data_IF_380072944777
#
_entry.id   IF_380072944777
#
_cell.length_a   1.000
_cell.length_b   1.000
_cell.length_c   1.000
_cell.angle_alpha   90.00
_cell.angle_beta   90.00
_cell.angle_gamma   90.00
#
_symmetry.space_group_name_H-M   'P 1'
#
loop_
_entity.id
_entity.type
_entity.pdbx_description
1 polymer ?
#
# COMPACT_ATOMS: atom_id res chain seq x y z
N UNK A 1 11.74 10.10 -29.74
CA UNK A 1 10.00 9.70 -30.28
C UNK A 1 9.73 9.68 -28.00
N UNK A 2 8.90 10.60 -27.79
CA UNK A 2 7.87 10.49 -27.46
C UNK A 2 6.74 9.48 -27.22
N UNK A 3 6.39 9.80 -25.96
CA UNK A 3 5.02 9.17 -25.33
C UNK A 3 4.52 9.48 -24.67
N UNK A 4 3.86 10.65 -25.34
CA UNK A 4 3.24 11.95 -24.75
C UNK A 4 1.83 11.08 -24.79
N UNK A 5 0.89 10.84 -24.10
CA UNK A 5 -0.13 9.94 -23.92
C UNK A 5 -1.12 11.45 -24.05
N UNK A 6 -1.86 11.80 -25.45
CA UNK A 6 -2.73 12.76 -25.48
C UNK A 6 -4.41 11.96 -25.66
N UNK A 7 -5.38 12.71 -25.05
CA UNK A 7 -6.71 12.64 -25.51
C UNK A 7 -7.45 11.39 -26.17
N UNK A 8 -8.31 11.27 -25.39
CA UNK A 8 -10.53 10.73 -25.48
C UNK A 8 -10.63 11.05 -27.38
N UNK A 9 -11.52 10.44 -27.43
CA UNK A 9 -12.42 10.37 -28.45
C UNK A 9 -13.78 9.86 -28.32
N UNK A 10 -15.04 10.43 -28.22
CA UNK A 10 -15.97 10.94 -28.05
C UNK A 10 -16.75 10.23 -29.59
N UNK A 11 -17.86 9.61 -29.43
CA UNK A 11 -18.92 9.33 -30.34
C UNK A 11 -20.10 10.02 -30.24
N UNK A 12 -20.02 11.49 -30.97
CA UNK A 12 -21.53 12.07 -31.15
C UNK A 12 -22.42 13.17 -30.38
N UNK A 13 -22.91 14.07 -30.85
CA UNK A 13 -22.02 15.27 -30.46
C UNK A 13 -23.23 16.41 -30.09
N UNK A 14 -22.67 17.25 -28.91
CA UNK A 14 -22.92 18.56 -28.76
C UNK A 14 -22.35 19.16 -27.45
N UNK A 15 -21.60 19.76 -27.87
CA UNK A 15 -21.51 20.71 -26.02
C UNK A 15 -20.69 20.69 -24.87
N UNK A 16 -19.21 21.06 -24.39
CA UNK A 16 -18.75 21.33 -23.31
C UNK A 16 -18.55 20.41 -22.22
N UNK A 17 -17.03 19.72 -22.73
CA UNK A 17 -16.65 19.29 -21.45
C UNK A 17 -15.92 19.99 -20.80
N UNK A 18 -15.54 19.47 -19.02
CA UNK A 18 -14.90 20.46 -18.27
C UNK A 18 -13.59 20.32 -18.20
N UNK A 19 -13.13 21.14 -18.42
CA UNK A 19 -11.61 21.48 -18.22
C UNK A 19 -10.98 22.29 -17.09
N UNK A 20 -10.20 22.20 -16.05
CA UNK A 20 -9.75 23.15 -14.74
C UNK A 20 -8.68 23.15 -15.34
N UNK A 21 -7.90 24.56 -15.75
CA UNK A 21 -6.43 24.85 -15.73
C UNK A 21 -6.18 25.57 -14.20
N UNK A 22 -4.67 24.16 -13.53
CA UNK A 22 -4.23 24.70 -12.84
C UNK A 22 -2.94 25.70 -13.32
N UNK A 23 -3.14 26.61 -13.12
CA UNK A 23 -1.74 27.45 -13.58
C UNK A 23 -0.60 27.31 -12.57
N UNK A 24 -0.04 26.01 -12.25
CA UNK A 24 0.81 25.35 -12.02
C UNK A 24 2.13 26.68 -11.96
N UNK A 25 2.70 27.94 -11.19
CA UNK A 25 4.11 28.10 -11.72
C UNK A 25 4.65 27.90 -10.83
N UNK A 26 5.78 27.40 -10.26
CA UNK A 26 6.67 27.07 -8.95
C UNK A 26 6.62 28.27 -7.79
N UNK A 27 6.61 27.05 -6.44
CA UNK A 27 6.59 27.86 -5.58
C UNK A 27 5.68 29.09 -5.10
N UNK A 28 4.81 29.99 -6.19
CA UNK A 28 3.86 30.94 -5.94
C UNK A 28 2.70 30.49 -6.13
N UNK A 29 2.01 30.97 -5.24
CA UNK A 29 0.40 30.87 -4.95
C UNK A 29 -0.25 30.40 -6.49
N UNK A 30 -1.12 29.08 -6.24
CA UNK A 30 -1.62 28.17 -7.12
C UNK A 30 -3.16 28.82 -6.91
N UNK A 31 -3.82 28.87 -8.36
CA UNK A 31 -4.98 29.54 -8.22
C UNK A 31 -6.37 28.29 -8.71
N UNK A 32 -8.02 28.43 -8.04
CA UNK A 32 -8.76 27.63 -8.66
C UNK A 32 -9.53 28.70 -9.45
N UNK A 33 -9.82 28.28 -10.62
CA UNK A 33 -11.09 29.34 -11.25
C UNK A 33 -12.07 28.64 -11.00
N UNK A 34 -13.09 29.59 -10.44
CA UNK A 34 -14.21 29.13 -9.86
C UNK A 34 -15.68 29.56 -11.19
N UNK A 35 -15.59 29.88 -11.90
CA UNK A 35 -16.43 30.33 -13.22
C UNK A 35 -16.59 28.31 -13.65
N UNK A 36 -16.79 27.62 -13.50
CA UNK A 36 -16.66 26.22 -13.83
C UNK A 36 -17.30 25.35 -13.12
N UNK A 37 -17.68 25.91 -11.66
CA UNK A 37 -17.63 24.77 -10.84
C UNK A 37 -19.52 24.31 -10.85
N UNK A 38 -20.41 25.78 -11.39
CA UNK A 38 -21.86 24.94 -11.84
C UNK A 38 -21.87 24.12 -13.02
N UNK A 39 -20.73 24.02 -13.88
CA UNK A 39 -20.51 22.80 -14.59
C UNK A 39 -20.21 21.35 -14.44
N UNK A 40 -19.34 21.82 -13.35
CA UNK A 40 -18.57 20.75 -12.23
C UNK A 40 -19.60 20.01 -11.47
N UNK A 41 -20.73 20.42 -10.95
CA UNK A 41 -22.09 20.56 -9.99
C UNK A 41 -22.96 20.01 -11.38
N UNK A 42 -23.38 20.50 -12.39
CA UNK A 42 -24.50 20.57 -12.92
C UNK A 42 -23.95 18.82 -14.17
N UNK A 43 -22.81 18.64 -13.84
CA UNK A 43 -22.28 17.08 -14.49
C UNK A 43 -22.19 15.99 -12.96
N UNK A 44 -21.94 16.42 -11.95
CA UNK A 44 -22.58 15.37 -11.02
C UNK A 44 -23.96 15.86 -10.47
N UNK A 45 -24.63 16.58 -11.15
CA UNK A 45 -25.96 16.18 -10.75
C UNK A 45 -27.09 15.92 -11.80
N UNK A 46 -25.85 15.80 -13.46
CA UNK A 46 -26.52 14.95 -14.54
C UNK A 46 -26.41 13.36 -14.37
N UNK A 47 -25.22 13.17 -13.78
CA UNK A 47 -24.58 11.84 -13.65
C UNK A 47 -25.92 11.47 -12.23
N UNK A 48 -26.42 12.12 -11.51
CA UNK A 48 -27.29 11.90 -10.29
C UNK A 48 -29.06 11.49 -11.10
N UNK A 49 -29.18 12.66 -11.78
CA UNK A 49 -30.59 11.80 -13.15
C UNK A 49 -30.21 10.87 -13.81
N UNK A 50 -29.03 10.83 -14.85
CA UNK A 50 -28.64 9.43 -15.30
C UNK A 50 -28.32 7.97 -13.64
N UNK A 51 -28.30 8.59 -12.77
CA UNK A 51 -28.44 7.52 -11.95
C UNK A 51 -29.58 6.96 -11.58
N UNK A 52 -30.62 6.87 -11.89
CA UNK A 52 -32.06 6.07 -12.49
C UNK A 52 -31.54 5.01 -12.91
N UNK A 53 -30.59 4.77 -14.16
CA UNK A 53 -30.28 4.03 -14.73
C UNK A 53 -28.69 3.86 -14.93
N UNK A 54 -28.00 4.21 -14.33
CA UNK A 54 -26.24 4.41 -14.41
C UNK A 54 -26.16 4.56 -12.98
N UNK A 55 -25.68 3.82 -12.31
CA UNK A 55 -25.19 3.45 -10.76
C UNK A 55 -23.44 3.82 -10.80
N UNK A 56 -22.61 4.52 -11.04
CA UNK A 56 -20.99 4.38 -11.43
C UNK A 56 -21.09 6.10 -10.82
N UNK A 57 -19.57 5.64 -10.27
CA UNK A 57 -18.73 6.74 -9.40
C UNK A 57 -18.10 7.70 -10.46
N UNK A 58 -17.61 8.62 -10.59
CA UNK A 58 -17.13 9.61 -11.17
C UNK A 58 -15.61 9.49 -11.42
N UNK A 59 -14.73 9.42 -11.91
CA UNK A 59 -13.60 9.50 -11.88
C UNK A 59 -12.65 10.49 -12.43
N UNK A 60 -11.69 10.98 -11.15
CA UNK A 60 -10.69 12.37 -11.70
C UNK A 60 -9.08 11.50 -11.74
N UNK A 61 -8.42 12.58 -12.26
CA UNK A 61 -6.65 12.33 -12.13
C UNK A 61 -6.50 12.45 -10.68
N UNK A 62 -5.47 11.37 -10.06
CA UNK A 62 -4.92 10.82 -9.05
C UNK A 62 -4.88 12.29 -7.91
N UNK A 63 -4.10 13.03 -8.93
CA UNK A 63 -3.15 14.99 -8.56
C UNK A 63 -4.43 15.68 -8.37
N UNK A 64 -5.55 15.61 -7.97
CA UNK A 64 -6.56 16.89 -7.92
C UNK A 64 -6.64 17.76 -6.93
N UNK A 65 -6.13 18.94 -6.69
CA UNK A 65 -6.09 19.75 -5.34
C UNK A 65 -8.32 20.48 -4.86
N UNK A 66 -8.72 20.08 -6.73
CA UNK A 66 -9.71 20.65 -6.45
C UNK A 66 -10.67 19.35 -5.92
N UNK A 67 -10.54 17.96 -6.04
CA UNK A 67 -10.87 17.22 -5.15
C UNK A 67 -10.75 17.34 -3.90
N UNK A 68 -9.67 17.13 -3.36
CA UNK A 68 -9.14 17.92 -1.86
C UNK A 68 -10.13 19.14 -1.27
N UNK A 69 -10.26 20.22 -2.24
CA UNK A 69 -11.17 21.19 -1.49
C UNK A 69 -12.86 20.86 -1.78
N UNK A 70 -12.85 20.00 -2.76
CA UNK A 70 -14.86 19.86 -2.18
C UNK A 70 -15.06 18.21 -1.25
N UNK A 71 -13.78 17.49 -1.12
CA UNK A 71 -14.22 17.01 -0.09
C UNK A 71 -13.78 17.61 1.44
N UNK A 72 -13.16 18.92 1.45
CA UNK A 72 -13.34 19.52 2.85
C UNK A 72 -14.67 20.38 2.50
N UNK A 73 -15.11 20.90 1.61
CA UNK A 73 -16.26 21.41 1.37
C UNK A 73 -18.00 20.39 1.72
N UNK A 74 -17.71 19.17 2.21
CA UNK A 74 -18.38 17.96 2.32
C UNK A 74 -19.10 17.58 1.07
N UNK A 75 -18.74 18.49 0.10
CA UNK A 75 -19.70 18.19 -1.33
C UNK A 75 -19.50 16.93 -2.36
N UNK A 76 -18.34 16.10 -1.50
CA UNK A 76 -17.73 14.67 -1.99
C UNK A 76 -17.56 14.01 -1.36
N UNK A 77 -17.71 12.62 -1.80
CA UNK A 77 -16.64 11.45 -0.65
C UNK A 77 -15.82 10.92 -1.85
N UNK A 78 -15.09 10.67 -1.09
CA UNK A 78 -13.92 9.44 -2.01
C UNK A 78 -14.09 8.19 -1.74
N UNK A 79 -14.29 7.12 -2.79
CA UNK A 79 -14.24 5.82 -2.71
C UNK A 79 -12.94 4.93 -3.23
N UNK A 80 -12.42 3.90 -2.82
CA UNK A 80 -11.95 2.96 -3.31
C UNK A 80 -10.43 3.46 -3.63
N UNK A 81 -9.84 2.83 -4.57
CA UNK A 81 -8.00 3.39 -4.67
C UNK A 81 -7.66 2.60 -6.29
N UNK A 82 -7.21 3.40 -7.01
CA UNK A 82 -6.93 3.82 -8.33
C UNK A 82 -7.87 3.08 -9.17
N UNK A 83 -8.81 3.78 -10.51
CA UNK A 83 -8.62 5.61 -9.91
C UNK A 83 -9.97 5.86 -9.13
N UNK A 84 -9.68 7.47 -8.26
CA UNK A 84 -10.74 7.79 -7.99
C UNK A 84 -11.48 7.43 -7.86
N UNK A 85 -12.75 7.15 -7.09
CA UNK A 85 -14.15 7.43 -7.14
C UNK A 85 -14.79 7.97 -6.50
N UNK A 86 -15.57 9.19 -6.77
CA UNK A 86 -16.53 10.30 -6.18
C UNK A 86 -17.80 9.62 -6.10
N UNK A 87 -18.44 9.82 -4.82
CA UNK A 87 -20.03 10.03 -4.77
C UNK A 87 -20.12 10.94 -4.33
N UNK A 88 -21.64 11.84 -4.49
CA UNK A 88 -22.44 13.27 -3.85
C UNK A 88 -22.69 13.02 -2.77
N UNK A 89 -22.54 13.59 -1.49
CA UNK A 89 -23.00 13.97 -0.52
C UNK A 89 -24.68 14.27 -0.39
N UNK A 90 -25.65 14.11 0.41
CA UNK A 90 -26.54 13.96 0.24
C UNK A 90 -27.15 15.18 0.60
N UNK A 91 -26.57 16.44 1.34
CA UNK A 91 -26.34 17.49 1.78
C UNK A 91 -26.47 18.87 0.97
N UNK A 92 -26.75 18.54 -0.77
CA UNK A 92 -27.57 19.81 -1.78
C UNK A 92 -28.18 18.82 -2.56
N UNK A 93 -29.90 19.69 -2.13
CA UNK A 93 -30.54 19.44 -3.32
C UNK A 93 -30.94 20.24 -4.40
N UNK A 94 -30.93 21.54 -3.58
CA UNK A 94 -31.25 22.50 -4.60
C UNK A 94 -30.75 23.78 -5.14
N UNK A 95 -31.35 24.87 -6.34
CA UNK A 95 -30.46 25.10 -7.12
C UNK A 95 -30.87 26.86 -6.67
N UNK A 96 -29.41 27.29 -6.34
CA UNK A 96 -29.36 28.78 -6.58
C UNK A 96 -27.26 28.01 -5.96
N UNK A 97 -26.88 28.63 -7.10
CA UNK A 97 -25.28 29.28 -7.44
C UNK A 97 -24.95 29.86 -6.44
N UNK A 98 -25.54 31.11 -6.13
CA UNK A 98 -25.35 31.98 -4.74
C UNK A 98 -24.98 31.34 -3.21
N UNK A 99 -26.08 30.45 -3.21
CA UNK A 99 -25.94 29.85 -2.00
C UNK A 99 -25.10 28.44 -2.05
N UNK A 100 -24.44 28.14 -2.83
CA UNK A 100 -23.33 26.96 -3.17
C UNK A 100 -22.17 28.03 -2.69
N UNK A 101 -22.18 28.71 -3.88
CA UNK A 101 -20.78 29.80 -3.72
C UNK A 101 -20.55 29.99 -2.07
N UNK A 102 -21.97 30.55 -1.85
CA UNK A 102 -21.43 31.19 -0.56
C UNK A 102 -21.57 30.59 1.15
N UNK A 103 -21.55 28.90 0.56
CA UNK A 103 -21.06 27.80 1.44
C UNK A 103 -19.62 27.63 1.06
N UNK A 104 -19.12 27.83 -0.26
CA UNK A 104 -18.19 27.50 -0.21
C UNK A 104 -17.26 28.66 0.12
N UNK A 105 -17.83 29.77 0.00
CA UNK A 105 -16.75 30.88 0.66
C UNK A 105 -16.43 31.12 2.10
N UNK A 106 -17.64 30.00 2.73
CA UNK A 106 -17.44 30.33 3.91
C UNK A 106 -16.66 28.96 4.77
N UNK A 107 -16.50 27.77 3.46
CA UNK A 107 -15.88 26.46 3.96
C UNK A 107 -14.17 26.87 3.75
N UNK A 108 -13.89 27.39 2.68
CA UNK A 108 -12.73 27.95 2.05
C UNK A 108 -12.17 29.88 2.45
N UNK A 109 -12.76 29.43 3.50
CA UNK A 109 -11.64 30.60 3.70
C UNK A 109 -10.39 31.13 3.98
N UNK A 110 -9.45 31.74 3.99
CA UNK A 110 -8.12 31.93 4.46
C UNK A 110 -7.90 31.27 5.55
N UNK A 111 -6.66 30.56 5.79
CA UNK A 111 -5.95 29.66 6.05
C UNK A 111 -6.66 28.25 6.62
N UNK A 112 -7.60 28.27 5.59
CA UNK A 112 -8.00 26.53 5.83
C UNK A 112 -6.72 25.80 5.30
N UNK A 113 -6.60 24.80 6.08
CA UNK A 113 -6.07 23.59 5.41
C UNK A 113 -6.43 22.05 4.53
N UNK A 114 -6.42 22.02 3.09
CA UNK A 114 -6.52 20.94 2.66
C UNK A 114 -5.58 19.79 2.62
N UNK A 115 -6.17 18.78 2.01
CA UNK A 115 -4.72 17.45 1.46
C UNK A 115 -5.88 17.26 0.38
N UNK A 116 -4.84 16.91 -0.78
CA UNK A 116 -5.28 15.90 -1.65
C UNK A 116 -5.62 14.29 -1.19
N UNK A 117 -6.43 13.51 -1.53
CA UNK A 117 -6.81 11.72 -1.10
C UNK A 117 -5.53 11.25 -1.49
N UNK A 118 -4.41 11.61 -2.52
CA UNK A 118 -3.45 10.85 -3.12
C UNK A 118 -2.12 10.65 -2.46
N UNK A 119 -1.87 12.39 -2.66
CA UNK A 119 -0.69 12.47 -2.06
C UNK A 119 -0.48 12.99 -0.81
N UNK A 120 -2.12 13.57 0.34
CA UNK A 120 -1.55 13.71 1.40
C UNK A 120 -0.93 14.89 1.64
N UNK A 121 -0.75 15.55 0.35
CA UNK A 121 -0.11 17.02 0.27
C UNK A 121 -1.10 18.27 1.26
N UNK A 122 -0.55 18.91 1.98
CA UNK A 122 -0.90 19.44 2.69
C UNK A 122 -0.92 21.27 1.89
N UNK A 123 -2.38 21.83 1.73
CA UNK A 123 -2.39 22.90 0.61
C UNK A 123 -3.26 23.61 1.77
N UNK A 124 -2.59 25.28 1.99
CA UNK A 124 -3.23 26.25 2.85
C UNK A 124 -4.06 27.30 1.96
N UNK A 125 -5.27 27.30 2.31
CA UNK A 125 -6.26 28.64 1.13
C UNK A 125 -5.35 29.70 1.90
N UNK A 126 -4.93 30.98 0.68
CA UNK A 126 -4.33 32.16 0.86
C UNK A 126 -5.68 33.08 0.82
N UNK A 127 -7.01 32.75 0.40
CA UNK A 127 -8.32 34.12 0.28
C UNK A 127 -8.97 33.40 -1.40
N UNK A 128 -9.78 34.20 -1.10
CA UNK A 128 -10.56 34.84 -2.19
C UNK A 128 -10.22 35.78 -2.84
N UNK A 129 -9.26 35.58 -4.53
CA UNK A 129 -9.10 36.60 -5.21
C UNK A 129 -9.68 36.83 -6.66
N UNK A 130 -9.10 37.36 -7.83
CA UNK A 130 -9.80 37.55 -8.66
C UNK A 130 -8.47 37.40 -9.89
N UNK A 131 -8.92 36.81 -10.84
CA UNK A 131 -7.93 36.42 -12.28
C UNK A 131 -7.75 37.88 -13.12
N UNK A 132 -7.06 37.51 -14.59
CA UNK A 132 -6.60 38.74 -15.07
C UNK A 132 -8.12 38.90 -16.01
N UNK A 133 -8.96 38.49 -16.09
CA UNK A 133 -10.49 38.09 -16.21
C UNK A 133 -12.03 38.94 -15.64
N UNK A 134 -10.93 39.22 -14.43
CA UNK A 134 -12.53 39.70 -13.67
C UNK A 134 -12.82 38.11 -12.92
N UNK A 135 -12.16 37.44 -12.84
CA UNK A 135 -12.78 36.18 -12.22
C UNK A 135 -12.92 36.02 -10.98
N UNK A 136 -13.75 35.58 -10.14
CA UNK A 136 -13.48 35.08 -8.65
C UNK A 136 -12.55 34.00 -8.67
N UNK A 137 -11.74 33.69 -7.95
CA UNK A 137 -10.75 32.69 -7.91
C UNK A 137 -10.51 32.34 -6.57
N UNK A 138 -9.93 31.04 -5.91
CA UNK A 138 -9.72 31.16 -4.84
C UNK A 138 -8.21 30.72 -4.50
N UNK A 139 -7.64 31.37 -4.28
CA UNK A 139 -5.64 30.89 -4.05
C UNK A 139 -5.67 30.39 -2.99
N UNK A 140 -4.39 29.47 -3.16
CA UNK A 140 -3.67 28.48 -2.62
C UNK A 140 -2.10 28.37 -2.33
N UNK A 141 -1.88 27.73 -1.25
CA UNK A 141 -0.45 27.94 -1.06
C UNK A 141 -0.13 26.26 -0.59
N UNK A 142 0.99 25.58 -1.36
CA UNK A 142 1.12 24.23 -0.66
C UNK A 142 2.43 24.71 0.13
N UNK A 143 1.88 23.82 1.34
CA UNK A 143 2.70 23.60 2.97
C UNK A 143 3.90 22.71 2.61
N UNK A 144 3.83 22.10 1.91
CA UNK A 144 4.66 20.89 1.60
C UNK A 144 4.50 19.20 1.35
N UNK A 145 4.67 18.72 0.57
CA UNK A 145 3.98 17.04 0.72
C UNK A 145 4.85 16.18 1.89
N UNK A 146 3.86 16.11 2.74
CA UNK A 146 3.94 15.24 4.30
C UNK A 146 4.58 14.00 4.05
N UNK A 147 5.44 13.63 2.43
CA UNK A 147 6.14 12.12 2.21
C UNK A 147 6.95 11.69 2.66
N UNK A 148 7.90 12.76 2.76
CA UNK A 148 9.33 12.51 3.07
C UNK A 148 9.61 12.28 4.53
N UNK A 149 8.88 12.68 5.25
CA UNK A 149 8.96 12.34 6.82
C UNK A 149 8.13 11.31 6.99
N UNK A 150 6.70 11.40 6.65
CA UNK A 150 6.18 9.55 6.86
C UNK A 150 7.10 8.43 6.06
N UNK A 151 7.33 8.66 5.05
CA UNK A 151 8.29 7.56 4.37
C UNK A 151 9.49 7.31 5.04
N UNK A 152 10.69 8.46 5.19
CA UNK A 152 11.55 8.21 6.80
C UNK A 152 10.84 7.64 8.19
N UNK A 153 10.17 7.85 8.52
CA UNK A 153 9.39 6.96 9.79
C UNK A 153 8.93 5.72 9.60
N UNK A 154 8.07 5.29 8.97
CA UNK A 154 7.99 3.97 8.23
C UNK A 154 9.11 3.20 8.26
N UNK A 155 10.23 3.95 7.52
CA UNK A 155 11.91 3.09 6.77
C UNK A 155 12.49 3.11 8.35
N UNK A 156 12.33 3.84 8.96
CA UNK A 156 12.76 4.01 10.96
C UNK A 156 12.29 3.05 12.01
N UNK A 157 10.87 2.74 11.28
CA UNK A 157 9.90 1.78 12.49
C UNK A 157 10.34 0.60 11.62
N UNK A 158 10.41 0.54 10.60
CA UNK A 158 10.54 -0.58 9.83
C UNK A 158 12.40 -1.17 10.66
N UNK A 159 13.33 -0.08 10.40
CA UNK A 159 14.57 -0.18 10.96
C UNK A 159 14.85 -0.32 12.40
N UNK A 160 13.69 -0.30 13.61
CA UNK A 160 13.58 -0.27 14.64
C UNK A 160 13.23 -1.89 14.91
N UNK A 161 12.25 -1.96 14.51
CA UNK A 161 11.65 -3.73 14.42
C UNK A 161 12.36 -4.58 13.92
N UNK A 162 13.28 -4.64 12.88
CA UNK A 162 14.07 -5.22 12.32
C UNK A 162 15.76 -5.35 13.08
N UNK A 163 15.91 -3.80 14.15
CA UNK A 163 16.88 -3.48 15.13
C UNK A 163 16.37 -4.43 16.40
N UNK A 164 15.36 -4.72 16.82
CA UNK A 164 14.40 -4.85 17.70
C UNK A 164 14.47 -6.44 17.59
N UNK A 165 14.04 -7.11 16.93
CA UNK A 165 14.11 -8.67 16.45
C UNK A 165 15.64 -9.09 16.37
N UNK A 166 17.03 -8.55 15.69
CA UNK A 166 18.16 -8.47 16.08
C UNK A 166 18.65 -8.36 17.21
N UNK A 167 18.15 -7.49 18.40
CA UNK A 167 18.58 -7.19 19.69
C UNK A 167 18.13 -8.15 20.33
N UNK A 168 17.56 -9.70 20.16
CA UNK A 168 17.41 -10.42 21.15
C UNK A 168 18.78 -11.18 21.38
N UNK A 169 19.29 -11.25 22.39
CA UNK A 169 20.62 -11.83 23.49
C UNK A 169 21.04 -13.07 22.15
N UNK A 170 22.22 -12.86 21.35
CA UNK A 170 22.92 -14.30 20.68
C UNK A 170 22.28 -14.80 19.62
N UNK A 171 21.43 -13.92 18.90
CA UNK A 171 20.59 -13.64 17.34
C UNK A 171 21.58 -13.38 16.33
N UNK A 172 22.44 -12.77 16.57
CA UNK A 172 23.80 -12.61 15.77
C UNK A 172 24.22 -13.29 15.73
N UNK A 173 24.82 -14.15 16.91
CA UNK A 173 25.29 -15.40 16.67
C UNK A 173 24.91 -16.57 16.25
N UNK A 174 23.91 -16.79 16.74
CA UNK A 174 22.80 -17.65 15.92
C UNK A 174 23.02 -18.30 14.65
N UNK A 175 22.89 -16.66 13.65
CA UNK A 175 22.49 -16.31 12.68
C UNK A 175 23.61 -16.14 11.51
N UNK A 176 25.00 -15.98 12.46
CA UNK A 176 26.38 -16.14 11.37
C UNK A 176 26.55 -18.17 12.01
N UNK A 177 26.26 -18.22 13.12
CA UNK A 177 26.72 -19.81 12.84
C UNK A 177 26.04 -20.83 12.01
N UNK A 178 24.30 -20.49 12.13
CA UNK A 178 23.77 -21.47 11.00
C UNK A 178 24.34 -20.62 9.02
N UNK A 179 25.11 -19.47 9.33
CA UNK A 179 25.30 -19.14 7.70
C UNK A 179 26.55 -20.11 7.35
N UNK A 180 27.19 -19.81 8.67
CA UNK A 180 28.95 -21.31 8.34
C UNK A 180 28.09 -22.67 8.07
N UNK A 181 27.69 -23.22 9.41
CA UNK A 181 26.86 -24.67 9.16
C UNK A 181 26.24 -25.11 7.80
N UNK A 182 25.56 -23.77 7.08
CA UNK A 182 25.09 -24.19 5.33
C UNK A 182 26.30 -23.77 4.54
N UNK A 183 27.08 -23.31 4.75
CA UNK A 183 28.47 -22.26 4.05
C UNK A 183 27.73 -21.38 2.86
N UNK A 184 27.21 -20.60 3.45
CA UNK A 184 26.39 -19.15 3.13
C UNK A 184 25.55 -19.35 2.11
N UNK A 185 24.44 -20.79 1.82
CA UNK A 185 23.78 -20.93 0.92
C UNK A 185 22.43 -21.53 1.77
N UNK A 186 21.19 -21.38 0.48
CA UNK A 186 19.98 -21.68 0.93
C UNK A 186 19.59 -23.26 1.34
N UNK A 187 19.59 -23.76 2.13
CA UNK A 187 19.39 -24.97 2.06
C UNK A 187 18.24 -25.96 0.92
N UNK A 188 17.39 -24.89 0.49
CA UNK A 188 16.59 -25.46 -0.55
C UNK A 188 16.82 -24.93 -1.91
N UNK A 189 17.62 -23.93 -2.19
CA UNK A 189 17.80 -23.35 -3.45
C UNK A 189 18.82 -23.23 -3.98
N UNK A 190 19.95 -23.36 -2.75
CA UNK A 190 21.64 -23.46 -3.08
C UNK A 190 21.65 -21.57 -3.33
N UNK A 191 21.12 -20.81 -3.18
CA UNK A 191 21.05 -19.35 -3.45
C UNK A 191 22.42 -18.83 -2.30
N UNK A 192 23.42 -18.20 -2.81
CA UNK A 192 24.82 -17.57 -2.16
C UNK A 192 24.40 -16.29 -2.06
N UNK A 193 23.44 -15.32 -2.29
CA UNK A 193 23.30 -14.48 -2.17
C UNK A 193 22.73 -13.27 -0.61
N UNK A 194 23.55 -12.92 0.00
CA UNK A 194 24.21 -12.65 1.15
C UNK A 194 22.98 -12.21 1.94
N UNK A 195 22.66 -11.33 1.46
CA UNK A 195 21.57 -9.94 1.31
C UNK A 195 19.92 -10.79 1.41
N UNK A 196 19.70 -12.04 1.14
CA UNK A 196 18.50 -12.91 0.12
C UNK A 196 18.39 -13.75 1.15
N UNK A 197 19.20 -14.27 1.86
CA UNK A 197 19.85 -15.08 3.17
C UNK A 197 19.12 -14.44 4.84
N UNK A 198 18.43 -16.04 5.33
CA UNK A 198 17.80 -15.69 6.50
C UNK A 198 18.36 -16.74 7.17
N UNK A 199 18.70 -16.65 8.36
CA UNK A 199 18.65 -17.63 9.59
C UNK A 199 17.22 -17.82 9.99
N UNK A 200 16.96 -19.13 10.02
CA UNK A 200 15.39 -19.31 10.01
C UNK A 200 15.39 -20.48 11.55
N UNK A 201 14.83 -20.21 12.73
CA UNK A 201 14.37 -20.99 13.54
C UNK A 201 13.20 -21.89 12.88
N UNK A 202 13.59 -23.53 12.99
CA UNK A 202 12.25 -24.37 12.62
C UNK A 202 11.77 -24.53 14.27
N UNK A 203 11.79 -24.09 15.43
CA UNK A 203 11.01 -24.60 16.74
C UNK A 203 11.18 -22.56 17.12
N UNK A 204 10.01 -22.37 17.75
CA UNK A 204 9.94 -21.10 18.50
C UNK A 204 9.59 -21.78 19.96
N UNK A 205 10.67 -21.83 20.79
CA UNK A 205 10.82 -21.90 22.15
C UNK A 205 11.67 -20.75 23.20
N UNK A 206 10.89 -20.70 23.94
CA UNK A 206 11.78 -19.87 25.30
C UNK A 206 12.64 -20.43 25.85
N UNK A 207 13.91 -19.81 25.91
CA UNK A 207 14.94 -20.09 26.62
C UNK A 207 17.02 -20.82 25.73
N UNK A 208 17.51 -21.75 26.30
CA UNK A 208 18.75 -21.77 25.73
C UNK A 208 18.70 -22.50 24.23
N UNK A 209 17.74 -23.55 23.91
CA UNK A 209 17.58 -24.41 23.27
C UNK A 209 17.09 -23.38 21.59
N UNK A 210 16.56 -22.04 22.14
CA UNK A 210 15.92 -21.28 20.72
C UNK A 210 17.18 -21.08 19.98
N UNK A 211 18.10 -21.21 20.63
CA UNK A 211 19.65 -20.63 19.61
C UNK A 211 20.45 -21.79 19.46
N UNK A 212 20.07 -22.98 19.48
CA UNK A 212 20.76 -24.07 19.18
C UNK A 212 21.08 -24.39 17.60
N UNK A 213 22.22 -24.74 17.10
CA UNK A 213 22.32 -25.15 15.68
C UNK A 213 21.57 -26.17 14.84
N UNK A 214 20.99 -27.07 16.17
CA UNK A 214 19.76 -28.09 15.22
C UNK A 214 18.50 -27.48 15.45
N UNK A 215 18.18 -26.73 15.67
CA UNK A 215 16.88 -25.74 15.58
C UNK A 215 17.24 -24.80 14.14
N UNK A 216 18.61 -24.52 13.90
CA UNK A 216 18.20 -23.62 12.61
C UNK A 216 18.60 -24.03 11.45
N UNK A 217 17.72 -23.42 9.83
CA UNK A 217 18.16 -23.37 8.90
C UNK A 217 18.77 -22.21 8.01
N UNK A 218 19.44 -22.36 7.12
CA UNK A 218 19.94 -21.19 6.41
C UNK A 218 18.59 -20.89 5.08
N UNK A 219 17.99 -20.10 4.97
CA UNK A 219 16.79 -20.28 3.65
C UNK A 219 16.85 -19.07 2.92
N UNK A 220 16.37 -18.89 1.88
CA UNK A 220 16.04 -17.48 1.09
C UNK A 220 14.62 -16.43 1.95
N UNK A 221 15.07 -15.54 2.34
CA UNK A 221 13.98 -14.57 2.95
C UNK A 221 12.40 -15.03 2.65
N UNK A 222 11.96 -15.38 1.04
CA UNK A 222 11.02 -15.73 0.91
C UNK A 222 10.26 -17.00 1.42
N UNK A 223 11.26 -17.98 1.32
CA UNK A 223 10.93 -19.60 1.87
C UNK A 223 11.26 -19.36 2.81
N UNK A 224 11.45 -18.55 4.21
CA UNK A 224 11.47 -18.84 5.34
C UNK A 224 10.52 -18.05 5.80
N UNK A 225 9.85 -16.75 5.16
CA UNK A 225 8.27 -16.04 5.20
C UNK A 225 7.50 -17.23 5.37
N UNK A 226 7.15 -18.44 4.14
CA UNK A 226 6.34 -19.50 3.89
C UNK A 226 6.41 -20.24 5.09
N UNK A 227 7.77 -20.94 5.39
CA UNK A 227 8.15 -21.77 6.84
C UNK A 227 7.24 -20.73 8.18
N UNK A 228 7.39 -19.41 8.56
CA UNK A 228 7.05 -18.91 10.02
C UNK A 228 5.37 -19.32 9.40
N UNK A 229 5.10 -19.31 8.08
CA UNK A 229 3.46 -19.05 8.04
C UNK A 229 2.56 -20.19 7.92
N UNK A 230 3.51 -20.79 8.36
CA UNK A 230 3.11 -22.43 8.05
C UNK A 230 2.41 -22.78 6.93
N UNK A 231 3.31 -22.16 5.94
CA UNK A 231 2.67 -22.69 4.31
C UNK A 231 3.65 -24.07 3.76
N UNK A 232 5.00 -24.20 4.16
CA UNK A 232 5.48 -25.08 3.62
C UNK A 232 5.83 -25.93 5.30
N UNK A 233 6.32 -27.12 5.60
CA UNK A 233 6.92 -27.97 6.87
C UNK A 233 7.74 -29.02 6.05
N UNK A 234 8.47 -29.60 7.06
CA UNK A 234 9.32 -30.94 6.72
C UNK A 234 8.67 -32.04 6.60
N UNK A 235 9.09 -33.05 5.70
CA UNK A 235 8.69 -34.60 5.57
C UNK A 235 8.86 -35.16 6.91
N UNK A 236 8.30 -36.58 7.52
CA UNK A 236 8.39 -36.26 8.52
C UNK A 236 9.87 -37.23 8.75
N UNK A 237 11.14 -37.41 7.87
CA UNK A 237 12.42 -37.71 7.95
C UNK A 237 12.94 -36.61 7.85
N UNK A 238 12.47 -35.59 7.93
CA UNK A 238 13.30 -34.46 7.64
C UNK A 238 14.06 -34.11 6.58
N UNK A 239 14.50 -34.60 5.68
CA UNK A 239 14.92 -34.86 4.17
C UNK A 239 14.29 -34.17 3.18
N UNK A 240 13.39 -33.78 3.13
CA UNK A 240 12.68 -33.08 2.23
C UNK A 240 11.40 -32.40 2.64
N UNK A 241 11.12 -31.00 2.05
CA UNK A 241 9.99 -30.36 2.56
C UNK A 241 8.48 -31.11 1.71
N UNK A 242 7.61 -30.37 2.27
CA UNK A 242 6.16 -30.71 2.35
C UNK A 242 5.04 -29.34 1.84
N UNK A 243 4.29 -29.14 0.95
CA UNK A 243 4.07 -27.92 0.65
C UNK A 243 2.30 -28.22 1.39
N UNK A 244 1.95 -26.91 1.72
CA UNK A 244 0.66 -26.44 2.17
C UNK A 244 -0.62 -26.94 0.82
N UNK A 245 -1.30 -27.41 0.83
CA UNK A 245 -2.28 -27.75 -0.07
C UNK A 245 -2.56 -26.10 -0.29
N UNK A 246 -2.70 -24.83 0.56
CA UNK A 246 -3.46 -24.01 0.52
C UNK A 246 -2.04 -22.74 -0.35
N UNK A 247 -1.00 -22.99 -0.59
CA UNK A 247 -0.48 -22.28 -1.00
C UNK A 247 -0.44 -23.04 -2.62
N UNK A 248 -1.21 -21.95 -3.15
CA UNK A 248 -1.14 -22.43 -4.92
C UNK A 248 -0.35 -21.45 -5.67
N UNK A 249 -0.05 -20.73 -5.61
CA UNK A 249 1.00 -20.13 -6.14
C UNK A 249 2.21 -20.63 -6.96
N UNK A 250 2.10 -20.91 -8.40
CA UNK A 250 2.81 -21.92 -8.95
C UNK A 250 3.91 -21.27 -8.59
N UNK A 251 4.42 -20.49 -8.13
CA UNK A 251 6.13 -19.54 -8.51
C UNK A 251 6.57 -20.33 -7.35
N UNK A 252 5.80 -21.10 -5.91
CA UNK A 252 6.60 -22.15 -5.30
C UNK A 252 6.09 -23.73 -5.53
N UNK A 253 5.69 -23.97 -6.39
CA UNK A 253 5.57 -25.27 -6.92
C UNK A 253 6.86 -26.32 -6.61
N UNK A 254 8.16 -25.65 -6.74
CA UNK A 254 9.60 -26.46 -6.78
C UNK A 254 9.50 -27.09 -4.67
N UNK A 255 8.56 -26.22 -4.47
CA UNK A 255 9.13 -26.48 -2.67
C UNK A 255 8.47 -27.98 -2.31
N UNK A 256 7.54 -28.19 -2.92
CA UNK A 256 6.86 -29.66 -2.93
C UNK A 256 7.77 -31.24 -2.96
N UNK A 257 8.13 -31.37 -2.15
CA UNK A 257 9.08 -32.32 -2.15
C UNK A 257 10.51 -32.27 -2.12
N UNK A 258 10.57 -30.93 -2.28
CA UNK A 258 12.68 -29.95 -2.48
C UNK A 258 13.24 -30.95 -1.61
N UNK A 259 14.70 -31.27 -1.93
CA UNK A 259 15.43 -32.04 -0.69
C UNK A 259 15.70 -30.87 0.24
N UNK A 260 16.39 -31.27 0.97
CA UNK A 260 16.56 -30.27 1.88
C UNK A 260 18.38 -30.54 1.92
N UNK A 261 19.35 -29.50 1.98
CA UNK A 261 20.79 -30.03 1.80
C UNK A 261 21.10 -29.82 3.42
N UNK A 262 21.90 -30.71 3.78
CA UNK A 262 22.39 -31.36 5.07
C UNK A 262 23.78 -29.75 5.45
N UNK A 263 23.51 -29.21 6.60
CA UNK A 263 24.90 -28.65 6.86
C UNK A 263 25.67 -29.17 6.67
N UNK A 264 27.19 -28.38 6.02
CA UNK A 264 28.64 -28.67 6.04
C UNK A 264 29.45 -28.46 7.43
N UNK A 265 28.61 -27.91 8.25
CA UNK A 265 29.41 -27.93 9.85
C UNK A 265 28.63 -28.07 10.92
N UNK A 266 28.26 -28.54 12.14
CA UNK A 266 27.42 -28.68 13.05
C UNK A 266 26.77 -30.23 12.59
N UNK A 267 25.63 -30.10 13.73
CA UNK A 267 24.01 -31.33 13.75
C UNK A 267 22.96 -30.79 12.41
N UNK A 268 22.43 -31.99 11.99
CA UNK A 268 21.75 -31.70 11.71
C UNK A 268 20.56 -31.25 11.93
N UNK A 269 19.30 -30.55 11.12
CA UNK A 269 18.04 -30.08 12.41
C UNK A 269 17.23 -31.37 13.13
N UNK A 270 17.11 -31.10 14.38
CA UNK A 270 16.63 -31.76 15.25
C UNK A 270 15.35 -32.76 15.08
N UNK A 271 15.09 -34.21 15.03
CA UNK A 271 14.03 -34.46 15.04
C UNK A 271 13.02 -33.95 15.88
N UNK A 272 13.38 -33.09 17.05
CA UNK A 272 12.19 -32.79 18.05
C UNK A 272 11.75 -31.42 16.80
N UNK A 273 12.71 -30.48 16.54
CA UNK A 273 12.04 -29.31 15.90
C UNK A 273 11.30 -29.70 14.99
N UNK A 274 11.81 -29.92 13.95
CA UNK A 274 11.08 -30.85 13.00
C UNK A 274 9.19 -31.19 13.15
N UNK A 275 9.94 -32.16 14.27
CA UNK A 275 8.01 -32.67 15.23
C UNK A 275 7.22 -31.56 15.48
N UNK A 276 7.39 -30.40 15.92
CA UNK A 276 6.91 -29.61 16.70
C UNK A 276 6.89 -28.54 15.11
N UNK A 277 7.40 -28.14 14.60
CA UNK A 277 6.85 -27.91 13.44
C UNK A 277 5.89 -27.93 12.58
N UNK A 278 5.96 -29.18 12.30
CA UNK A 278 5.14 -29.98 11.48
C UNK A 278 3.79 -30.29 12.34
N UNK A 279 3.81 -30.29 13.50
CA UNK A 279 2.46 -30.56 13.96
C UNK A 279 1.64 -29.10 14.44
N UNK A 280 2.53 -27.64 14.59
CA UNK A 280 1.69 -26.69 13.91
C UNK A 280 1.33 -26.06 12.74
N UNK A 281 2.07 -26.64 11.36
CA UNK A 281 1.41 -26.87 10.54
C UNK A 281 0.08 -27.47 10.05
N UNK A 282 0.39 -28.61 10.60
CA UNK A 282 -1.07 -29.37 10.86
C UNK A 282 -2.38 -28.96 10.80
N UNK A 283 -2.25 -28.34 12.36
CA UNK A 283 -3.13 -27.34 12.72
C UNK A 283 -3.18 -26.49 12.29
N UNK A 284 -2.30 -25.52 11.52
CA UNK A 284 -2.26 -24.41 10.29
C UNK A 284 -3.73 -25.04 9.48
N UNK A 285 -3.12 -25.88 8.68
CA UNK A 285 -3.71 -26.61 7.50
C UNK A 285 -5.82 -27.03 8.40
N UNK A 286 -5.72 -27.38 9.52
CA UNK A 286 -6.95 -27.61 9.96
C UNK A 286 -7.57 -26.34 10.19
N UNK A 287 -6.94 -24.89 10.71
CA UNK A 287 -7.87 -24.07 10.74
C UNK A 287 -7.81 -23.18 9.26
N UNK A 288 -7.35 -23.33 8.60
CA UNK A 288 -7.43 -23.02 6.76
C UNK A 288 -9.35 -24.12 6.17
N UNK A 289 -8.69 -24.84 6.62
CA UNK A 289 -9.98 -25.82 5.97
C UNK A 289 -11.76 -25.43 6.71
N UNK A 290 -11.29 -25.07 8.16
CA UNK A 290 -12.63 -24.50 8.70
C UNK A 290 -13.26 -23.40 8.37
N UNK A 291 -12.40 -22.04 7.66
CA UNK A 291 -12.57 -21.32 7.21
C UNK A 291 -12.97 -21.18 5.79
N UNK A 292 -13.39 -22.34 4.83
CA UNK A 292 -13.87 -22.46 3.94
C UNK A 292 -15.21 -23.20 4.17
#
# INVERSE_FOLDING_TARGET
>A
MLHNGWMINIGVPAERCLAIRINERGNQLARVEMRWFTQVFQQLRENERASRHLGGPLSFPESSHLVGMLVKADLVAVVGQNPIQISVTSSFQNKNDEALVNKLKNVLSEGVKFSTPVKKAESQITGWTFNSMGDEVVGYRMLGSNTYERDAEDEVERTKHQAEISRRPGQTEFSERIRRNYGGRCAITGCKTAAALQAAHVRTIDGADLNASENGILLRSDIHALLDAFQITFEAGGAKLKKSRYLTDKTYAFLDGAKIRKPVEGGQLSHQSITDHRKRFEAAECKKQSRK
#
